data_IF_460468775204
#
_entry.id   IF_460468775204
#
_cell.length_a   1.000
_cell.length_b   1.000
_cell.length_c   1.000
_cell.angle_alpha   90.00
_cell.angle_beta   90.00
_cell.angle_gamma   90.00
#
_symmetry.space_group_name_H-M   'P 1'
#
loop_
_entity.id
_entity.type
_entity.pdbx_description
1 polymer ?
#
# COMPACT_ATOMS: atom_id res chain seq x y z
N UNK A 1 12.13 25.53 -11.09
CA UNK A 1 13.34 26.03 -11.40
C UNK A 1 14.69 25.30 -11.27
N UNK A 2 14.95 24.95 -12.36
CA UNK A 2 16.22 24.35 -12.73
C UNK A 2 17.23 24.99 -12.10
N UNK A 3 17.75 24.34 -10.76
CA UNK A 3 19.19 24.41 -10.18
C UNK A 3 19.89 24.92 -11.55
N UNK A 4 20.87 26.24 -11.70
CA UNK A 4 21.99 26.28 -12.45
C UNK A 4 23.18 25.31 -11.75
N UNK A 5 23.92 24.35 -11.76
CA UNK A 5 24.71 23.62 -11.95
C UNK A 5 25.87 24.12 -12.18
N UNK A 6 27.09 24.87 -11.41
CA UNK A 6 28.28 25.27 -12.03
C UNK A 6 29.05 23.92 -12.40
N UNK A 7 29.70 24.32 -13.76
CA UNK A 7 30.22 23.14 -14.63
C UNK A 7 31.75 22.89 -14.00
N UNK A 8 31.92 22.25 -12.93
CA UNK A 8 33.17 21.53 -12.63
C UNK A 8 33.23 20.09 -12.32
N UNK A 9 34.18 19.84 -12.18
CA UNK A 9 34.64 18.18 -12.30
C UNK A 9 34.18 17.54 -10.52
N UNK A 10 33.99 18.41 -10.01
CA UNK A 10 33.63 17.93 -8.42
C UNK A 10 31.96 17.62 -8.42
N UNK A 11 31.13 18.73 -9.40
CA UNK A 11 30.00 18.92 -9.43
C UNK A 11 29.15 17.78 -10.22
N UNK A 12 29.83 17.22 -11.56
CA UNK A 12 29.67 16.59 -12.17
C UNK A 12 30.18 15.08 -11.74
N UNK A 13 30.77 14.64 -10.40
CA UNK A 13 31.07 13.46 -9.55
C UNK A 13 29.74 13.48 -8.73
N UNK A 14 29.50 14.62 -8.32
CA UNK A 14 28.41 14.52 -7.12
C UNK A 14 26.81 14.29 -7.76
N UNK A 15 26.90 15.06 -8.95
CA UNK A 15 25.31 14.52 -10.17
C UNK A 15 25.69 12.88 -10.62
N UNK A 16 26.74 11.98 -10.78
CA UNK A 16 26.64 11.17 -11.45
C UNK A 16 26.50 9.94 -10.10
N UNK A 17 26.74 10.48 -9.17
CA UNK A 17 26.48 9.32 -7.79
C UNK A 17 24.85 9.32 -7.22
N UNK A 18 24.19 11.23 -7.29
CA UNK A 18 22.94 10.85 -7.37
C UNK A 18 22.00 10.30 -8.61
N UNK A 19 22.84 10.54 -9.56
CA UNK A 19 21.75 9.58 -10.56
C UNK A 19 21.59 8.04 -10.43
N UNK A 20 23.15 7.62 -10.13
CA UNK A 20 23.21 6.23 -10.00
C UNK A 20 22.25 6.10 -8.42
N UNK A 21 22.24 6.79 -7.34
CA UNK A 21 21.30 6.59 -6.56
C UNK A 21 19.62 6.84 -6.86
N UNK A 22 19.62 7.90 -7.67
CA UNK A 22 18.02 7.75 -8.20
C UNK A 22 17.85 6.44 -9.11
N UNK A 23 18.80 6.01 -10.25
CA UNK A 23 18.18 4.57 -10.63
C UNK A 23 18.11 3.46 -9.47
N UNK A 24 18.72 3.33 -8.64
CA UNK A 24 18.60 2.66 -7.33
C UNK A 24 17.52 2.50 -6.64
N UNK A 25 16.53 3.80 -6.56
CA UNK A 25 15.60 4.28 -5.96
C UNK A 25 14.22 3.58 -7.00
N UNK A 26 14.36 3.96 -8.16
CA UNK A 26 13.23 3.79 -8.96
C UNK A 26 13.20 2.61 -9.07
N UNK A 27 14.32 1.70 -9.29
CA UNK A 27 14.19 0.16 -9.30
C UNK A 27 13.78 -0.59 -8.04
N UNK A 28 14.30 0.07 -6.64
CA UNK A 28 13.45 -0.16 -5.67
C UNK A 28 12.13 0.02 -5.46
N UNK A 29 11.75 0.81 -5.96
CA UNK A 29 10.15 1.23 -5.98
C UNK A 29 9.26 0.92 -6.95
N UNK A 30 9.80 0.32 -7.96
CA UNK A 30 9.44 -0.36 -9.01
C UNK A 30 9.09 -2.13 -8.45
N UNK A 31 10.20 -2.50 -7.92
CA UNK A 31 9.94 -4.06 -6.95
C UNK A 31 9.03 -3.93 -5.87
N UNK A 32 9.19 -2.95 -4.98
CA UNK A 32 8.07 -2.91 -4.00
C UNK A 32 6.88 -2.34 -4.79
N UNK A 33 6.69 -1.68 -5.51
CA UNK A 33 4.95 -1.95 -6.37
C UNK A 33 4.34 -2.92 -6.43
N UNK A 34 5.45 -3.95 -7.46
CA UNK A 34 5.18 -5.23 -7.90
C UNK A 34 4.58 -6.67 -6.46
N UNK A 35 5.71 -6.04 -5.56
CA UNK A 35 5.18 -6.94 -4.27
C UNK A 35 3.94 -6.30 -3.54
N UNK A 36 3.64 -5.30 -3.98
CA UNK A 36 2.48 -4.45 -3.16
C UNK A 36 1.09 -5.01 -4.19
N UNK A 37 1.31 -4.96 -5.08
CA UNK A 37 0.08 -5.39 -5.96
C UNK A 37 0.27 -6.85 -5.96
N UNK A 38 1.08 -7.97 -6.18
CA UNK A 38 1.07 -9.30 -6.17
C UNK A 38 0.04 -9.71 -4.51
N UNK A 39 0.34 -8.85 -3.52
CA UNK A 39 0.06 -9.38 -2.43
C UNK A 39 -1.72 -8.70 -2.52
N UNK A 40 -2.34 -7.32 -3.04
CA UNK A 40 -3.01 -6.74 -3.09
C UNK A 40 -4.26 -7.97 -4.56
N UNK A 41 -3.74 -8.19 -5.27
CA UNK A 41 -4.30 -9.29 -6.09
C UNK A 41 -4.93 -10.51 -5.25
N UNK A 42 -3.51 -11.59 -4.16
CA UNK A 42 -4.40 -12.27 -3.07
C UNK A 42 -5.19 -11.98 -1.81
N UNK A 43 -5.12 -10.58 -2.00
CA UNK A 43 -6.40 -10.60 -0.84
C UNK A 43 -7.50 -10.11 -1.90
N UNK A 44 -7.34 -10.01 -2.72
CA UNK A 44 -9.03 -10.08 -3.74
C UNK A 44 -9.16 -10.87 -3.91
N UNK A 45 -8.62 -12.12 -4.88
CA UNK A 45 -8.95 -13.27 -4.45
C UNK A 45 -9.91 -13.91 -3.43
N UNK A 46 -9.31 -13.40 -2.23
CA UNK A 46 -9.78 -14.05 -0.47
C UNK A 46 -11.06 -13.19 -0.69
N UNK A 47 -11.24 -11.89 -0.56
CA UNK A 47 -12.40 -10.87 -0.40
C UNK A 47 -13.69 -11.86 -1.25
N UNK A 48 -13.31 -11.75 -2.48
CA UNK A 48 -14.33 -12.34 -3.39
C UNK A 48 -15.35 -13.55 -3.08
N UNK A 49 -14.29 -14.82 -2.05
CA UNK A 49 -14.43 -16.03 -1.98
C UNK A 49 -15.09 -15.76 -0.24
N UNK A 50 -14.72 -14.67 0.90
CA UNK A 50 -15.18 -14.21 1.47
C UNK A 50 -16.95 -13.87 1.44
N UNK A 51 -17.11 -12.72 0.22
CA UNK A 51 -18.32 -12.55 -0.03
C UNK A 51 -19.07 -13.05 -0.59
N UNK A 52 -19.03 -14.34 -1.15
CA UNK A 52 -19.77 -15.45 -1.43
C UNK A 52 -20.51 -15.65 -0.43
N UNK A 53 -19.38 -16.40 0.97
CA UNK A 53 -19.89 -16.63 2.05
C UNK A 53 -20.78 -15.49 2.66
N UNK A 54 -20.10 -14.96 2.91
CA UNK A 54 -21.40 -13.78 3.87
C UNK A 54 -22.35 -13.61 3.05
N UNK A 55 -22.71 -13.89 1.70
CA UNK A 55 -24.27 -13.75 0.98
C UNK A 55 -24.84 -14.93 1.28
N UNK A 56 -24.11 -15.96 1.32
CA UNK A 56 -24.99 -17.23 1.16
C UNK A 56 -25.66 -17.21 2.93
N UNK A 57 -24.59 -16.82 3.91
CA UNK A 57 -25.13 -17.13 5.31
C UNK A 57 -25.62 -16.01 5.56
N UNK A 58 -25.87 -14.70 5.08
CA UNK A 58 -27.19 -13.85 5.37
C UNK A 58 -28.35 -14.28 4.93
N UNK A 59 -28.52 -14.93 3.73
CA UNK A 59 -29.53 -15.75 3.03
C UNK A 59 -30.12 -16.56 4.17
N UNK A 60 -29.31 -17.37 4.70
CA UNK A 60 -29.20 -18.39 6.03
C UNK A 60 -30.20 -18.23 7.05
N UNK A 61 -29.40 -16.69 7.27
CA UNK A 61 -29.60 -15.80 8.59
C UNK A 61 -31.06 -15.68 8.80
N UNK A 62 -31.15 -14.67 7.41
CA UNK A 62 -32.63 -13.95 6.95
C UNK A 62 -34.08 -15.05 6.94
N UNK A 63 -33.94 -16.12 6.36
CA UNK A 63 -34.82 -17.50 6.30
C UNK A 63 -35.09 -17.72 7.83
N UNK A 64 -34.14 -17.79 8.50
CA UNK A 64 -34.01 -17.94 10.07
C UNK A 64 -34.54 -17.02 11.01
N UNK A 65 -34.88 -16.19 10.34
CA UNK A 65 -35.33 -15.05 11.45
C UNK A 65 -36.59 -14.57 11.10
N UNK A 66 -36.74 -15.07 9.35
CA UNK A 66 -38.64 -14.90 8.95
C UNK A 66 -39.30 -15.90 9.35
N UNK A 67 -38.36 -17.24 10.01
CA UNK A 67 -39.46 -18.28 10.63
C UNK A 67 -39.44 -18.09 12.35
N UNK A 68 -38.81 -17.37 12.33
CA UNK A 68 -38.56 -16.77 13.81
C UNK A 68 -39.61 -15.77 13.87
N UNK A 69 -40.10 -14.56 12.95
CA UNK A 69 -40.94 -13.84 13.16
C UNK A 69 -42.18 -14.21 12.63
N UNK A 70 -42.55 -15.47 12.01
CA UNK A 70 -43.76 -15.82 11.92
C UNK A 70 -44.49 -16.69 13.00
N UNK A 71 -43.14 -17.28 14.29
CA UNK A 71 -43.76 -18.33 15.30
C UNK A 71 -44.40 -17.35 16.05
N UNK A 72 -43.57 -16.02 16.68
CA UNK A 72 -43.32 -15.30 17.62
C UNK A 72 -43.62 -13.86 17.90
N UNK A 73 -44.03 -13.46 16.90
CA UNK A 73 -44.13 -12.16 15.80
C UNK A 73 -43.09 -11.11 16.01
N UNK A 74 -42.89 -9.75 15.97
CA UNK A 74 -41.49 -9.52 16.23
C UNK A 74 -40.72 -9.42 16.76
N UNK A 75 -39.79 -10.34 16.79
CA UNK A 75 -38.44 -10.34 17.63
C UNK A 75 -37.63 -9.39 18.02
N UNK A 76 -37.56 -7.35 17.80
CA UNK A 76 -36.93 -6.48 17.80
C UNK A 76 -36.79 -6.45 19.40
N UNK A 77 -38.19 -6.60 20.01
CA UNK A 77 -37.80 -6.62 21.81
C UNK A 77 -36.73 -7.58 22.04
N UNK A 78 -37.04 -9.05 21.97
CA UNK A 78 -35.68 -9.97 22.34
C UNK A 78 -34.43 -9.51 22.24
N UNK A 79 -34.25 -9.28 20.79
CA UNK A 79 -32.95 -8.61 19.82
C UNK A 79 -31.91 -7.81 20.80
N UNK A 80 -32.96 -6.37 21.76
CA UNK A 80 -32.48 -6.10 22.75
C UNK A 80 -31.97 -5.89 23.88
N UNK A 81 -32.18 -7.17 24.34
CA UNK A 81 -31.19 -8.02 25.39
C UNK A 81 -30.21 -8.57 24.78
N UNK A 82 -29.75 -8.40 23.92
CA UNK A 82 -28.40 -9.33 23.32
C UNK A 82 -27.10 -8.28 23.11
N UNK A 83 -26.44 -8.69 24.01
CA UNK A 83 -24.86 -7.17 24.08
C UNK A 83 -24.37 -7.11 22.72
N UNK A 84 -23.86 -5.69 22.82
CA UNK A 84 -23.01 -5.33 21.89
C UNK A 84 -21.78 -6.14 21.82
N UNK A 85 -21.35 -6.87 20.55
CA UNK A 85 -19.85 -7.38 20.42
C UNK A 85 -18.90 -6.29 20.71
N UNK A 86 -18.07 -6.48 21.93
CA UNK A 86 -16.74 -5.50 21.97
C UNK A 86 -15.40 -6.19 22.08
N UNK A 87 -15.95 -7.79 21.69
CA UNK A 87 -14.71 -8.43 21.66
C UNK A 87 -13.72 -8.42 20.15
N UNK A 88 -13.75 -7.40 19.69
CA UNK A 88 -12.77 -7.58 18.26
C UNK A 88 -11.52 -7.02 18.63
N UNK A 89 -10.53 -8.09 18.50
CA UNK A 89 -9.16 -7.10 19.04
C UNK A 89 -8.48 -6.93 17.35
N UNK A 90 -7.74 -5.91 17.18
CA UNK A 90 -6.48 -5.80 16.47
C UNK A 90 -5.15 -5.72 16.68
N UNK A 91 -4.55 -6.98 15.59
CA UNK A 91 -3.04 -6.65 15.69
C UNK A 91 -2.38 -6.01 13.75
N UNK A 92 -1.47 -5.68 14.40
CA UNK A 92 -1.00 -5.35 12.58
C UNK A 92 0.13 -5.91 12.37
N UNK A 93 0.06 -6.60 11.07
CA UNK A 93 1.38 -7.05 10.00
C UNK A 93 2.10 -6.21 9.52
N UNK A 94 3.14 -6.29 9.14
CA UNK A 94 3.46 -5.45 7.77
C UNK A 94 4.29 -5.71 6.53
N UNK A 95 3.76 -5.35 5.63
CA UNK A 95 4.17 -5.97 4.50
C UNK A 95 4.39 -4.65 3.87
N UNK A 96 6.55 -4.76 3.00
CA UNK A 96 6.67 -3.85 2.56
C UNK A 96 6.94 -2.37 3.36
N UNK A 97 6.79 -2.86 4.59
CA UNK A 97 6.69 -0.95 5.26
C UNK A 97 5.19 -0.12 4.98
N UNK A 98 4.15 -1.40 4.70
CA UNK A 98 2.50 -1.04 4.89
C UNK A 98 2.11 -1.97 5.99
N UNK A 99 1.26 -1.23 7.54
CA UNK A 99 0.76 -1.52 8.41
C UNK A 99 -0.65 -2.11 7.84
N UNK A 100 -0.54 -3.75 7.80
CA UNK A 100 -1.80 -4.01 7.58
C UNK A 100 -2.54 -5.11 8.89
N UNK A 101 -3.80 -4.48 9.07
CA UNK A 101 -4.91 -4.90 10.31
C UNK A 101 -4.88 -6.19 10.05
N UNK A 102 -5.32 -7.00 11.51
CA UNK A 102 -5.06 -8.26 11.74
C UNK A 102 -6.40 -8.16 12.60
N UNK A 103 -7.80 -8.69 12.20
CA UNK A 103 -8.49 -8.73 12.83
C UNK A 103 -8.68 -10.23 14.01
N UNK A 104 -9.10 -10.40 15.27
CA UNK A 104 -9.47 -11.15 15.73
C UNK A 104 -10.76 -11.02 16.79
N UNK A 105 -11.82 -12.24 16.70
CA UNK A 105 -12.59 -12.08 17.45
C UNK A 105 -12.65 -12.78 18.54
N UNK A 106 -12.18 -12.30 19.37
CA UNK A 106 -12.54 -13.10 20.74
C UNK A 106 -14.15 -12.76 21.30
N UNK A 107 -14.84 -13.47 21.16
CA UNK A 107 -16.25 -13.84 21.80
C UNK A 107 -15.76 -13.68 23.26
N UNK A 108 -16.55 -12.62 23.98
CA UNK A 108 -15.77 -12.01 25.40
C UNK A 108 -17.53 -12.74 26.03
N UNK A 109 -18.38 -13.25 25.38
CA UNK A 109 -19.71 -14.03 25.38
C UNK A 109 -19.64 -14.94 25.35
N UNK A 110 -19.49 -16.01 26.40
CA UNK A 110 -20.10 -17.31 26.15
C UNK A 110 -21.86 -17.44 25.04
N UNK A 111 -21.94 -18.44 24.54
CA UNK A 111 -23.29 -18.45 24.14
C UNK A 111 -24.20 -18.23 25.40
N UNK A 112 -24.46 -16.97 25.51
CA UNK A 112 -25.70 -17.33 26.99
C UNK A 112 -26.78 -16.72 26.17
N UNK A 113 -27.41 -17.22 26.80
CA UNK A 113 -28.90 -16.71 27.18
C UNK A 113 -29.28 -15.70 27.08
N UNK A 114 -29.64 -14.52 25.87
CA UNK A 114 -29.72 -13.38 26.63
C UNK A 114 -31.27 -12.81 26.70
N UNK A 115 -32.32 -13.87 26.00
CA UNK A 115 -34.00 -13.57 26.06
C UNK A 115 -34.26 -14.76 27.06
N UNK A 116 -35.84 -14.49 27.49
CA UNK A 116 -36.59 -15.11 27.89
C UNK A 116 -36.66 -16.90 27.56
N UNK A 117 -36.51 -17.55 28.30
CA UNK A 117 -36.84 -18.86 27.50
C UNK A 117 -38.34 -19.61 27.21
N UNK A 118 -39.36 -18.84 28.23
CA UNK A 118 -40.67 -18.84 28.43
C UNK A 118 -41.79 -18.17 27.42
N UNK A 119 -41.25 -17.46 27.21
CA UNK A 119 -41.31 -16.07 25.49
C UNK A 119 -41.01 -16.55 24.50
N UNK A 120 -40.08 -17.32 24.22
CA UNK A 120 -39.10 -17.57 23.06
C UNK A 120 -39.07 -19.48 22.70
N UNK A 121 -38.80 -19.69 21.62
CA UNK A 121 -38.53 -20.57 21.25
C UNK A 121 -37.49 -21.47 20.49
N UNK A 122 -37.57 -22.65 19.64
CA UNK A 122 -35.87 -22.81 19.14
C UNK A 122 -35.66 -21.75 17.99
N UNK A 123 -36.90 -21.60 17.50
CA UNK A 123 -36.46 -21.03 16.15
C UNK A 123 -35.46 -19.20 16.19
N UNK A 124 -35.75 -18.75 17.26
CA UNK A 124 -35.37 -17.68 17.56
C UNK A 124 -33.49 -18.02 17.91
N UNK A 125 -33.39 -19.26 18.35
CA UNK A 125 -31.59 -19.96 18.71
C UNK A 125 -30.64 -20.21 17.56
N UNK A 126 -31.69 -20.36 16.67
CA UNK A 126 -31.34 -20.98 15.15
C UNK A 126 -31.17 -19.58 14.25
N UNK A 127 -31.49 -18.45 14.53
CA UNK A 127 -31.12 -17.29 13.88
C UNK A 127 -30.13 -16.61 14.74
N UNK A 128 -30.40 -16.58 16.11
CA UNK A 128 -28.95 -16.04 16.43
C UNK A 128 -28.12 -17.24 16.35
N UNK A 129 -27.78 -18.15 15.88
CA UNK A 129 -26.63 -19.38 15.41
C UNK A 129 -26.20 -18.60 14.69
N UNK A 130 -27.12 -18.64 13.57
CA UNK A 130 -26.64 -17.96 12.06
C UNK A 130 -25.98 -16.86 11.82
N UNK A 131 -27.03 -15.52 12.86
CA UNK A 131 -25.82 -14.18 12.69
C UNK A 131 -24.71 -14.13 13.40
N UNK A 132 -24.80 -15.27 14.33
CA UNK A 132 -23.44 -14.99 15.15
C UNK A 132 -22.07 -15.59 13.96
N UNK A 133 -22.68 -16.38 13.02
CA UNK A 133 -21.38 -16.96 12.14
C UNK A 133 -21.43 -15.59 10.95
N UNK A 134 -22.65 -15.05 10.73
CA UNK A 134 -22.67 -14.00 9.98
C UNK A 134 -21.51 -13.08 10.49
N UNK A 135 -21.73 -12.53 11.84
CA UNK A 135 -20.74 -11.59 12.40
C UNK A 135 -19.09 -11.99 12.25
N UNK A 136 -18.71 -13.58 12.24
CA UNK A 136 -17.26 -13.59 12.20
C UNK A 136 -17.44 -13.90 11.05
N UNK A 137 -18.00 -13.57 9.87
CA UNK A 137 -17.18 -13.74 8.44
C UNK A 137 -17.23 -12.21 8.25
N UNK A 138 -18.19 -11.55 8.83
CA UNK A 138 -18.28 -9.63 8.63
C UNK A 138 -17.03 -9.12 8.80
N UNK A 139 -16.48 -9.61 10.27
CA UNK A 139 -15.07 -9.42 10.75
C UNK A 139 -14.12 -9.60 9.94
N UNK A 140 -13.65 -11.17 9.43
CA UNK A 140 -12.79 -11.26 8.31
C UNK A 140 -12.77 -10.67 6.98
N UNK A 141 -14.65 -10.14 6.46
CA UNK A 141 -14.23 -9.39 5.29
C UNK A 141 -13.59 -8.10 5.74
N UNK A 142 -14.34 -7.50 6.96
CA UNK A 142 -13.55 -5.92 7.22
C UNK A 142 -11.85 -6.11 7.71
N UNK A 143 -11.16 -7.11 7.74
CA UNK A 143 -9.63 -7.32 8.01
C UNK A 143 -9.27 -6.87 6.57
N UNK A 144 -9.86 -8.05 5.84
CA UNK A 144 -9.07 -7.84 4.00
C UNK A 144 -9.71 -6.58 3.38
N UNK A 145 -10.86 -6.39 3.18
CA UNK A 145 -11.20 -5.07 2.64
C UNK A 145 -10.49 -3.93 3.37
N UNK A 146 -10.29 -3.53 4.52
CA UNK A 146 -8.99 -2.56 5.01
C UNK A 146 -7.47 -2.87 4.22
N UNK A 147 -7.08 -3.91 4.72
CA UNK A 147 -5.66 -4.34 4.30
C UNK A 147 -5.89 -4.06 2.26
N UNK A 148 -6.62 -4.12 1.98
CA UNK A 148 -7.09 -3.32 0.18
C UNK A 148 -6.73 -2.60 -0.11
N UNK A 149 -7.43 -1.62 1.06
CA UNK A 149 -7.71 -0.21 0.94
C UNK A 149 -6.35 0.37 1.15
N UNK A 150 -5.30 0.05 1.72
CA UNK A 150 -4.15 0.64 2.34
C UNK A 150 -3.40 0.31 1.60
N UNK A 151 -3.32 -1.12 0.81
CA UNK A 151 -1.99 -1.76 -0.04
C UNK A 151 -1.99 -0.65 -1.23
N UNK A 152 -3.57 -0.35 -1.89
CA UNK A 152 -3.85 0.37 -3.23
C UNK A 152 -3.69 2.02 -2.57
N UNK A 153 -3.49 2.69 -1.70
CA UNK A 153 -3.30 3.60 -1.20
C UNK A 153 -1.56 3.51 -1.43
N UNK A 154 -0.99 2.28 -0.76
CA UNK A 154 0.64 2.45 -0.56
C UNK A 154 1.22 2.38 -2.18
N UNK A 155 0.23 1.23 -2.87
CA UNK A 155 0.84 1.45 -4.20
C UNK A 155 0.63 2.63 -5.73
N UNK A 156 -0.39 3.87 -4.88
CA UNK A 156 -0.23 5.20 -5.50
C UNK A 156 0.43 5.82 -4.78
N UNK A 157 0.87 5.76 -4.25
CA UNK A 157 2.18 6.40 -3.24
C UNK A 157 3.39 6.25 -4.20
N UNK A 158 3.90 5.04 -4.22
CA UNK A 158 4.87 4.13 -4.61
C UNK A 158 4.87 4.63 -5.95
N UNK A 159 3.57 4.65 -6.92
CA UNK A 159 3.73 4.77 -8.18
C UNK A 159 4.33 5.97 -8.80
N UNK A 160 3.67 6.78 -7.94
CA UNK A 160 4.16 8.81 -8.13
C UNK A 160 5.54 8.95 -7.70
N UNK A 161 5.84 8.00 -6.82
CA UNK A 161 7.52 7.94 -6.60
C UNK A 161 8.44 7.60 -7.61
N UNK A 162 7.83 6.84 -8.20
CA UNK A 162 8.53 5.99 -9.04
C UNK A 162 8.34 6.75 -10.48
N UNK A 163 7.30 7.31 -10.91
CA UNK A 163 7.12 7.73 -12.14
C UNK A 163 7.88 9.27 -12.06
N UNK A 164 8.01 9.93 -10.77
CA UNK A 164 8.47 11.59 -10.39
C UNK A 164 10.28 10.98 -10.49
N UNK A 165 10.44 9.98 -10.20
CA UNK A 165 12.37 9.42 -10.06
C UNK A 165 12.53 8.73 -11.81
N UNK A 166 11.71 8.09 -12.52
CA UNK A 166 11.79 7.54 -13.74
C UNK A 166 11.75 8.49 -14.75
N UNK A 167 10.46 9.61 -14.96
CA UNK A 167 10.27 10.58 -15.87
C UNK A 167 11.03 11.98 -15.04
N UNK A 168 11.33 12.68 -14.47
CA UNK A 168 11.73 13.76 -14.21
C UNK A 168 12.91 13.58 -13.40
N UNK A 169 13.45 13.54 -12.46
CA UNK A 169 14.94 13.29 -11.82
C UNK A 169 15.93 12.72 -12.78
N UNK A 170 15.32 11.57 -13.53
CA UNK A 170 16.82 10.74 -13.42
C UNK A 170 17.21 11.19 -14.98
N UNK A 171 15.78 11.36 -15.85
CA UNK A 171 16.51 12.53 -17.24
C UNK A 171 16.80 13.80 -17.29
N UNK A 172 16.58 14.60 -15.90
CA UNK A 172 16.88 15.86 -15.54
C UNK A 172 18.28 15.90 -15.11
N UNK A 173 18.73 14.75 -14.23
CA UNK A 173 20.25 14.89 -14.19
C UNK A 173 21.15 14.09 -15.20
N UNK A 174 20.50 13.03 -16.38
CA UNK A 174 21.36 12.98 -17.25
C UNK A 174 21.62 14.30 -18.11
N UNK A 175 20.55 15.57 -18.42
CA UNK A 175 20.73 16.31 -18.97
C UNK A 175 21.81 17.33 -18.47
N UNK A 176 22.03 17.62 -17.19
CA UNK A 176 22.86 17.81 -16.40
C UNK A 176 24.03 17.34 -16.47
N UNK A 177 24.44 16.38 -16.54
CA UNK A 177 25.50 15.50 -16.67
C UNK A 177 25.86 15.59 -17.85
N UNK A 178 25.56 15.60 -19.16
CA UNK A 178 25.74 15.69 -20.25
C UNK A 178 26.24 17.53 -20.46
N UNK A 179 25.22 18.04 -19.96
CA UNK A 179 26.23 19.51 -20.20
C UNK A 179 27.27 20.10 -19.61
N UNK A 180 27.37 19.49 -18.00
CA UNK A 180 28.60 20.12 -17.56
C UNK A 180 29.90 19.06 -18.18
N UNK A 181 29.60 17.99 -18.99
CA UNK A 181 30.64 17.45 -19.36
C UNK A 181 31.10 18.00 -20.84
N UNK A 182 30.49 18.09 -21.84
CA UNK A 182 30.30 19.25 -22.90
C UNK A 182 31.10 20.74 -22.50
N UNK A 183 31.04 21.67 -21.09
CA UNK A 183 31.44 22.25 -20.87
C UNK A 183 32.91 21.94 -20.46
N UNK A 184 32.92 21.13 -19.65
CA UNK A 184 34.17 21.09 -19.09
C UNK A 184 35.31 20.51 -20.45
N UNK A 185 34.98 19.23 -21.60
CA UNK A 185 35.56 18.85 -22.20
C UNK A 185 35.91 20.11 -23.44
N UNK A 186 34.83 21.49 -23.83
CA UNK A 186 35.27 22.47 -23.96
C UNK A 186 36.18 23.17 -23.33
N UNK A 187 36.52 23.12 -22.10
CA UNK A 187 37.69 24.01 -21.43
C UNK A 187 38.64 23.50 -21.29
N UNK A 188 38.95 21.74 -21.75
CA UNK A 188 39.94 21.03 -21.68
C UNK A 188 40.27 21.30 -22.98
N UNK A 189 40.01 21.56 -24.08
CA UNK A 189 40.62 22.02 -25.41
C UNK A 189 40.83 23.19 -25.51
N UNK A 190 40.68 24.40 -24.11
CA UNK A 190 40.80 25.62 -24.84
C UNK A 190 42.44 25.41 -23.81
N UNK A 191 42.73 24.74 -22.76
CA UNK A 191 43.38 25.17 -21.93
C UNK A 191 44.70 24.37 -23.22
N UNK A 192 44.84 22.89 -23.71
CA UNK A 192 45.24 22.43 -24.31
C UNK A 192 45.68 23.32 -25.66
N UNK A 193 45.02 23.91 -26.37
CA UNK A 193 45.40 24.60 -27.14
C UNK A 193 46.29 26.01 -26.72
N UNK A 194 45.80 26.54 -25.54
CA UNK A 194 46.56 27.97 -25.24
C UNK A 194 48.09 27.07 -24.45
N UNK A 195 48.18 25.57 -24.05
CA UNK A 195 49.58 25.51 -24.03
C UNK A 195 50.76 24.97 -24.92
N UNK A 196 50.20 24.72 -26.10
CA UNK A 196 50.65 24.38 -27.56
C UNK A 196 50.79 25.42 -27.95
N UNK A 197 50.27 27.16 -27.70
CA UNK A 197 50.62 28.19 -28.65
C UNK A 197 52.03 28.95 -27.39
N UNK A 198 51.36 28.69 -26.40
CA UNK A 198 53.15 28.86 -25.50
C UNK A 198 54.27 27.97 -25.58
N UNK A 199 54.37 26.50 -25.76
CA UNK A 199 55.06 25.65 -26.08
C UNK A 199 55.77 26.47 -26.85
N UNK A 200 54.70 26.45 -28.89
CA UNK A 200 55.49 26.92 -29.46
C UNK A 200 56.34 28.36 -29.79
N UNK A 201 56.04 28.95 -28.57
CA UNK A 201 56.43 30.32 -28.39
C UNK A 201 57.52 29.98 -27.77
N UNK A 202 57.74 29.49 -26.63
CA UNK A 202 59.20 28.70 -26.28
C UNK A 202 60.40 28.32 -26.69
N UNK A 203 59.80 27.56 -27.89
CA UNK A 203 61.05 27.14 -28.57
C UNK A 203 60.96 27.83 -29.34
N UNK A 204 60.67 28.78 -29.45
CA UNK A 204 61.28 30.35 -30.62
C UNK A 204 61.89 31.35 -29.56
N UNK A 205 62.17 31.62 -28.57
CA UNK A 205 62.76 31.83 -27.85
C UNK A 205 63.96 31.40 -27.44
N UNK A 206 64.35 30.13 -27.32
CA UNK A 206 65.18 29.24 -26.65
C UNK A 206 65.84 29.17 -28.31
N UNK A 207 65.74 29.23 -29.44
CA UNK A 207 66.14 29.07 -30.68
C UNK A 207 67.00 30.63 -31.34
#
# INVERSE_FOLDING_TARGET
>A
MAQQVFPTKSNLMATKRSLALATQGYDLMDRKRNILVRETMQLIDRAAGIQDRISAAYAEAYEALKKANIMLGSVGGYAAGVPVERGVQMSTRSVMGVELPTLRLNTTSPMGLYYDLESTNGTLDVAYLKFNEVKTLTVELAEVETSVIRLAEAIQKTQKRANALGNVQIPQMQKTIKSIDEVLSEREREEFSRLKVIKAQKEKEEA
#
